data_IF_387899958633
#
_entry.id   IF_387899958633
#
_cell.length_a   1.000
_cell.length_b   1.000
_cell.length_c   1.000
_cell.angle_alpha   90.00
_cell.angle_beta   90.00
_cell.angle_gamma   90.00
#
_symmetry.space_group_name_H-M   'P 1'
#
loop_
_entity.id
_entity.type
_entity.pdbx_description
1 polymer ?
#
# COMPACT_ATOMS: atom_id res chain seq x y z
N UNK A 1 -1.73 21.49 2.61
CA UNK A 1 -1.28 20.38 2.72
C UNK A 1 -0.25 20.23 2.23
N UNK A 2 0.81 19.46 3.17
CA UNK A 2 2.27 18.95 2.34
C UNK A 2 2.14 18.17 1.15
N UNK A 3 3.02 18.91 -0.07
CA UNK A 3 3.03 17.66 -1.46
C UNK A 3 3.72 16.86 -1.12
N UNK A 4 3.82 15.67 -1.44
CA UNK A 4 4.48 14.47 -1.71
C UNK A 4 5.35 14.44 -3.22
N UNK A 5 6.82 14.11 -3.18
CA UNK A 5 7.34 13.51 -4.49
C UNK A 5 7.10 11.91 -4.41
N UNK A 6 7.24 11.37 -5.46
CA UNK A 6 7.44 10.00 -5.51
C UNK A 6 7.96 9.77 -6.76
N UNK A 7 9.28 9.64 -6.45
CA UNK A 7 10.14 9.87 -7.99
C UNK A 7 9.56 10.19 -8.92
N UNK A 8 9.39 11.86 -8.41
CA UNK A 8 9.06 13.14 -9.72
C UNK A 8 7.50 12.87 -9.70
N UNK A 9 6.69 11.83 -9.17
CA UNK A 9 5.81 12.08 -9.33
C UNK A 9 4.60 12.88 -7.97
N UNK A 10 4.29 14.06 -8.24
CA UNK A 10 3.93 14.90 -7.34
C UNK A 10 2.20 14.31 -6.86
N UNK A 11 2.34 14.20 -5.63
CA UNK A 11 0.80 13.57 -5.00
C UNK A 11 0.61 14.70 -3.46
N UNK A 12 -0.75 15.60 -3.89
CA UNK A 12 -1.85 15.90 -3.15
C UNK A 12 -2.34 17.90 -3.57
N UNK A 13 -2.96 18.19 -2.75
CA UNK A 13 -3.65 19.19 -3.42
C UNK A 13 -3.29 19.75 -4.31
N UNK A 14 -2.04 19.92 -4.98
CA UNK A 14 -1.60 20.82 -5.78
C UNK A 14 -1.44 20.23 -6.89
N UNK A 15 -1.88 18.94 -7.33
CA UNK A 15 -1.87 17.74 -8.31
C UNK A 15 -3.09 17.32 -8.65
N UNK A 16 -3.65 16.51 -10.05
CA UNK A 16 -4.71 15.69 -9.87
C UNK A 16 -4.19 14.40 -8.99
N UNK A 17 -5.79 13.66 -8.56
CA UNK A 17 -5.45 12.87 -7.46
C UNK A 17 -4.92 11.40 -8.41
N UNK A 18 -4.25 10.94 -7.53
CA UNK A 18 -3.18 9.61 -8.61
C UNK A 18 -4.05 8.36 -8.60
N UNK A 19 -3.75 7.52 -9.33
CA UNK A 19 -4.59 6.07 -9.25
C UNK A 19 -3.76 4.93 -8.69
N UNK A 20 -3.34 4.87 -8.17
CA UNK A 20 -2.74 3.28 -7.40
C UNK A 20 -3.61 2.09 -7.96
N UNK A 21 -2.91 1.32 -9.07
CA UNK A 21 -3.20 -0.05 -9.54
C UNK A 21 -2.63 -0.63 -8.98
N UNK A 22 -2.98 -1.92 -8.49
CA UNK A 22 -2.85 -2.79 -7.32
C UNK A 22 -2.79 -4.48 -8.38
N UNK A 23 -1.57 -4.50 -7.93
CA UNK A 23 -0.25 -6.13 -8.70
C UNK A 23 -0.48 -7.10 -7.54
N UNK A 24 -1.09 -8.30 -7.38
CA UNK A 24 -0.71 -8.95 -6.44
C UNK A 24 -0.19 -10.53 -7.17
N UNK A 25 0.96 -10.75 -6.15
CA UNK A 25 2.44 -11.66 -6.71
C UNK A 25 1.79 -12.56 -5.68
N UNK A 26 1.20 -13.97 -6.00
CA UNK A 26 1.19 -14.80 -5.12
C UNK A 26 0.83 -15.65 -5.64
N UNK A 27 1.31 -16.97 -5.30
CA UNK A 27 0.85 -18.51 -5.68
C UNK A 27 -0.35 -19.20 -5.28
N UNK A 28 -0.43 -18.87 -4.12
CA UNK A 28 -1.97 -19.50 -3.44
C UNK A 28 -3.80 -18.65 -3.42
N UNK A 29 -3.58 -18.00 -4.57
CA UNK A 29 -4.72 -17.12 -4.06
C UNK A 29 -5.87 -17.36 -5.19
N UNK A 30 -7.43 -17.51 -4.29
CA UNK A 30 -8.19 -17.81 -4.84
C UNK A 30 -9.62 -16.81 -5.96
N UNK A 31 -8.78 -15.67 -6.08
CA UNK A 31 -9.09 -14.53 -6.45
C UNK A 31 -8.98 -14.48 -7.90
N UNK A 32 -9.76 -13.69 -9.01
CA UNK A 32 -9.57 -13.51 -10.38
C UNK A 32 -8.90 -12.47 -10.75
N UNK A 33 -8.47 -11.98 -12.11
CA UNK A 33 -7.14 -11.87 -12.69
C UNK A 33 -6.18 -11.33 -12.09
N UNK A 34 -6.10 -10.42 -10.47
CA UNK A 34 -4.56 -9.86 -10.42
C UNK A 34 -3.83 -10.41 -9.76
N UNK A 35 -3.82 -11.83 -9.87
CA UNK A 35 -2.91 -12.75 -9.34
C UNK A 35 -1.69 -13.33 -10.06
N UNK A 36 -1.11 -12.66 -10.22
CA UNK A 36 0.36 -13.69 -11.68
C UNK A 36 1.34 -14.47 -10.79
N UNK A 37 1.54 -15.54 -11.05
CA UNK A 37 2.84 -16.65 -10.58
C UNK A 37 3.81 -16.48 -12.17
N UNK A 38 3.54 -15.69 -13.49
CA UNK A 38 4.26 -15.63 -14.37
C UNK A 38 4.67 -13.90 -14.32
N UNK A 39 5.66 -13.73 -14.94
CA UNK A 39 6.11 -12.43 -14.51
C UNK A 39 5.65 -11.50 -15.87
N UNK A 40 5.84 -12.59 -17.09
CA UNK A 40 5.17 -11.69 -18.30
C UNK A 40 3.75 -11.65 -18.37
N UNK A 41 3.28 -12.63 -17.77
CA UNK A 41 1.62 -12.12 -17.95
C UNK A 41 1.19 -11.21 -16.64
N UNK A 42 2.48 -10.91 -15.65
CA UNK A 42 1.97 -9.58 -14.68
C UNK A 42 2.63 -8.51 -15.10
N UNK A 43 3.15 -8.44 -16.19
CA UNK A 43 3.99 -7.21 -16.84
C UNK A 43 3.23 -6.95 -17.96
N UNK A 44 2.23 -7.85 -18.92
CA UNK A 44 1.05 -7.48 -19.80
C UNK A 44 0.10 -6.80 -19.15
N UNK A 45 -0.06 -7.36 -18.39
CA UNK A 45 -1.52 -7.10 -17.59
C UNK A 45 -1.09 -5.39 -16.77
N UNK A 46 -0.31 -5.22 -16.43
CA UNK A 46 0.34 -3.78 -15.69
C UNK A 46 0.17 -3.11 -16.65
N UNK A 47 0.69 -3.61 -18.40
CA UNK A 47 0.76 -2.58 -19.11
C UNK A 47 -0.53 -2.18 -19.67
N UNK A 48 -1.29 -3.09 -20.11
CA UNK A 48 -2.61 -3.19 -20.95
C UNK A 48 -4.01 -2.68 -19.70
N UNK A 49 -3.74 -2.87 -18.89
CA UNK A 49 -5.12 -2.81 -17.75
C UNK A 49 -4.62 -1.59 -16.55
N UNK A 50 -3.77 -1.98 -15.60
CA UNK A 50 -3.21 -0.96 -14.70
C UNK A 50 -2.92 0.42 -15.63
N UNK A 51 -1.85 0.12 -16.24
CA UNK A 51 -0.54 1.78 -16.72
C UNK A 51 -1.99 2.09 -18.01
N UNK A 52 -2.37 1.07 -18.94
CA UNK A 52 -3.27 1.56 -19.95
C UNK A 52 -4.58 1.99 -19.61
N UNK A 53 -4.81 2.22 -18.18
CA UNK A 53 -6.02 2.85 -18.31
C UNK A 53 -6.02 3.37 -17.24
N UNK A 54 -4.84 3.93 -16.77
CA UNK A 54 -4.40 5.28 -16.21
C UNK A 54 -3.91 5.08 -14.88
N UNK A 55 -3.64 4.14 -14.07
CA UNK A 55 -2.47 4.22 -13.34
C UNK A 55 -1.38 5.13 -13.23
N UNK A 56 -1.18 5.66 -11.94
CA UNK A 56 0.50 6.38 -11.95
C UNK A 56 1.12 5.61 -11.27
N UNK A 57 0.79 4.88 -10.21
CA UNK A 57 1.54 3.79 -9.36
C UNK A 57 0.99 2.47 -9.21
N UNK A 58 1.89 1.65 -9.79
CA UNK A 58 1.65 0.28 -9.57
C UNK A 58 2.32 -0.03 -8.16
N UNK A 59 0.92 -0.88 -7.35
CA UNK A 59 1.25 -1.33 -5.58
C UNK A 59 1.47 -2.85 -5.91
N UNK A 60 2.34 -3.14 -5.54
CA UNK A 60 2.57 -4.86 -5.76
C UNK A 60 2.60 -5.05 -4.38
N UNK A 61 1.43 -6.59 -4.22
CA UNK A 61 1.53 -7.20 -3.21
C UNK A 61 2.06 -8.69 -3.02
N UNK A 62 3.29 -9.06 -2.26
CA UNK A 62 3.82 -10.18 -2.47
C UNK A 62 3.07 -11.43 -1.84
N UNK A 63 2.54 -10.43 -0.66
CA UNK A 63 1.51 -11.93 -0.03
C UNK A 63 -0.09 -11.48 -0.47
N UNK A 64 -0.82 -12.72 0.06
CA UNK A 64 -2.56 -12.40 -0.41
C UNK A 64 -3.02 -11.85 0.54
N UNK A 65 -4.13 -11.08 -0.50
CA UNK A 65 -5.30 -9.96 0.54
C UNK A 65 -6.20 -10.64 1.45
N UNK A 66 -6.05 -12.11 1.40
CA UNK A 66 -7.46 -12.76 1.99
C UNK A 66 -6.86 -13.21 3.63
N UNK A 67 -7.13 -12.22 4.56
CA UNK A 67 -7.28 -12.05 5.95
C UNK A 67 -7.51 -13.58 6.43
N UNK A 68 -7.50 -14.67 6.26
CA UNK A 68 -7.73 -15.80 6.90
C UNK A 68 -6.55 -16.70 6.40
N UNK A 69 -5.55 -16.40 5.89
CA UNK A 69 -4.13 -17.03 5.61
C UNK A 69 -3.17 -16.14 6.84
N UNK A 70 -1.99 -17.41 7.44
CA UNK A 70 -1.01 -16.87 7.71
C UNK A 70 -0.35 -15.81 6.90
N UNK A 71 0.13 -14.66 8.15
CA UNK A 71 1.03 -13.54 7.96
C UNK A 71 2.22 -14.61 7.71
N UNK A 72 2.58 -13.99 5.97
CA UNK A 72 4.30 -14.75 5.70
C UNK A 72 5.34 -13.92 6.86
N UNK A 73 6.48 -14.71 6.91
CA UNK A 73 7.53 -14.01 7.12
C UNK A 73 8.23 -13.27 6.45
N UNK A 74 9.00 -12.50 6.84
CA UNK A 74 10.27 -11.24 6.07
C UNK A 74 11.14 -12.49 4.68
N UNK A 75 11.44 -13.84 5.36
CA UNK A 75 12.04 -14.23 4.04
C UNK A 75 11.25 -15.04 2.97
N UNK A 76 10.31 -15.22 3.58
CA UNK A 76 9.04 -15.58 2.48
C UNK A 76 8.19 -14.75 1.37
N UNK A 77 8.09 -13.42 1.60
CA UNK A 77 8.33 -12.39 0.98
C UNK A 77 9.42 -12.02 0.31
N UNK A 78 10.53 -11.95 0.97
CA UNK A 78 11.94 -11.89 0.07
C UNK A 78 11.91 -13.22 -0.83
N UNK A 79 11.52 -14.62 -0.49
CA UNK A 79 11.86 -15.32 -1.79
C UNK A 79 10.52 -14.93 -2.87
N UNK A 80 9.52 -14.39 -2.94
CA UNK A 80 8.69 -14.00 -3.89
C UNK A 80 8.97 -12.65 -4.36
N UNK A 81 9.65 -11.73 -4.13
CA UNK A 81 10.49 -10.81 -4.31
C UNK A 81 11.18 -10.48 -6.00
N UNK A 82 11.69 -11.46 -6.48
CA UNK A 82 12.06 -12.02 -7.73
C UNK A 82 11.40 -11.86 -8.57
N UNK A 83 10.04 -12.40 -8.51
CA UNK A 83 8.85 -12.48 -9.45
C UNK A 83 8.55 -10.85 -9.67
N UNK A 84 8.55 -10.19 -8.49
CA UNK A 84 7.85 -8.84 -8.85
C UNK A 84 9.03 -8.19 -9.37
N UNK A 85 10.20 -8.08 -9.49
CA UNK A 85 11.46 -7.65 -9.69
C UNK A 85 11.31 -7.89 -11.49
N UNK A 86 10.78 -9.31 -11.80
CA UNK A 86 10.93 -9.61 -13.03
C UNK A 86 10.09 -8.81 -13.74
N UNK A 87 8.94 -8.55 -13.27
CA UNK A 87 7.41 -7.94 -13.46
C UNK A 87 7.66 -6.91 -13.72
N UNK A 88 8.37 -6.12 -12.87
CA UNK A 88 8.36 -4.79 -13.20
C UNK A 88 9.78 -4.18 -14.31
N UNK A 89 10.62 -5.30 -14.43
CA UNK A 89 11.65 -5.16 -15.56
C UNK A 89 11.24 -5.42 -17.12
N UNK A 90 9.95 -6.21 -17.05
CA UNK A 90 9.48 -6.96 -18.05
C UNK A 90 8.21 -5.66 -18.47
N UNK A 91 7.84 -5.07 -17.44
CA UNK A 91 6.98 -3.97 -17.79
C UNK A 91 7.37 -3.11 -18.53
N UNK A 92 6.79 -2.55 -19.96
CA UNK A 92 7.29 -0.74 -20.25
C UNK A 92 6.48 0.13 -20.54
N UNK A 93 5.12 0.33 -19.78
CA UNK A 93 4.18 1.44 -19.16
C UNK A 93 5.39 2.57 -18.13
N UNK A 94 4.87 3.52 -18.16
CA UNK A 94 5.44 4.78 -17.27
C UNK A 94 4.85 4.15 -16.12
N UNK A 95 5.17 4.02 -15.08
CA UNK A 95 4.46 4.08 -13.03
C UNK A 95 5.43 3.95 -12.14
N UNK A 96 5.01 4.66 -11.38
CA UNK A 96 5.67 5.02 -10.11
C UNK A 96 5.41 3.50 -9.58
N UNK A 97 6.61 2.64 -9.19
CA UNK A 97 6.61 1.13 -8.08
C UNK A 97 6.57 1.48 -7.09
N UNK A 98 5.51 0.81 -6.05
CA UNK A 98 5.41 0.52 -4.82
C UNK A 98 5.22 -0.93 -4.64
N UNK A 99 6.12 -0.95 -3.37
CA UNK A 99 6.08 -2.28 -2.73
C UNK A 99 5.24 -1.89 -1.55
N UNK A 100 4.20 -3.25 -1.34
CA UNK A 100 3.13 -3.55 0.09
C UNK A 100 4.20 -4.49 0.41
N UNK A 101 4.70 -4.08 2.25
CA UNK A 101 5.43 -4.83 2.90
C UNK A 101 4.82 -4.03 4.18
N UNK A 102 5.40 -4.77 5.34
CA UNK A 102 4.96 -4.47 6.39
C UNK A 102 6.67 -4.98 7.36
N UNK A 103 7.92 -5.39 6.31
CA UNK A 103 9.02 -5.79 6.68
C UNK A 103 10.22 -4.46 6.31
N UNK A 104 11.22 -3.84 6.73
CA UNK A 104 12.00 -3.11 6.24
C UNK A 104 12.96 -3.74 5.40
N UNK A 105 13.28 -5.10 5.96
CA UNK A 105 14.06 -5.24 4.70
C UNK A 105 13.73 -6.05 3.14
N UNK A 106 12.49 -6.32 3.43
CA UNK A 106 11.85 -6.41 2.37
C UNK A 106 11.74 -5.01 1.48
N UNK A 107 11.54 -3.88 2.26
CA UNK A 107 11.25 -2.52 1.59
C UNK A 107 12.65 -2.60 1.14
N UNK A 108 13.71 -2.50 1.71
CA UNK A 108 15.20 -1.93 1.30
C UNK A 108 15.52 -3.14 0.08
N UNK A 109 15.17 -4.08 -0.11
CA UNK A 109 15.56 -5.20 -0.62
C UNK A 109 14.73 -4.67 -2.19
N UNK A 110 13.66 -4.40 -2.38
CA UNK A 110 12.51 -3.85 -3.01
C UNK A 110 13.21 -2.54 -3.69
N UNK A 111 13.85 -1.78 -2.97
CA UNK A 111 14.12 -0.57 -3.36
C UNK A 111 15.30 -0.34 -4.43
N UNK A 112 16.55 -1.35 -3.47
CA UNK A 112 17.17 -1.50 -4.23
C UNK A 112 17.35 -2.17 -5.64
N UNK A 113 16.20 -2.59 -6.15
CA UNK A 113 15.52 -3.31 -7.35
C UNK A 113 14.99 -2.37 -8.25
N UNK A 114 14.60 -1.44 -7.85
CA UNK A 114 13.91 -0.13 -8.81
C UNK A 114 12.49 0.31 -8.05
N UNK A 115 12.12 -0.27 -7.06
CA UNK A 115 11.22 0.02 -6.85
C UNK A 115 11.65 1.85 -5.87
N UNK A 116 10.63 2.49 -5.78
CA UNK A 116 10.26 3.84 -6.02
C UNK A 116 9.39 4.35 -4.35
N UNK A 117 8.64 3.41 -4.43
CA UNK A 117 7.43 4.07 -3.40
C UNK A 117 7.29 2.58 -2.31
N UNK A 118 7.10 2.95 -0.97
CA UNK A 118 6.36 1.69 0.20
C UNK A 118 5.32 2.31 0.09
N UNK A 119 4.13 0.59 0.60
CA UNK A 119 3.32 0.63 0.80
C UNK A 119 3.24 -0.03 1.97
N UNK A 120 3.55 0.74 3.65
CA UNK A 120 3.48 0.22 4.80
C UNK A 120 2.23 -0.12 5.56
N UNK A 121 1.67 -1.40 5.23
CA UNK A 121 0.40 -1.14 5.66
C UNK A 121 0.46 -1.92 7.16
N UNK A 122 1.55 -1.92 7.50
CA UNK A 122 1.45 -2.13 9.46
C UNK A 122 1.73 -0.76 10.03
N UNK A 123 2.34 0.66 9.38
CA UNK A 123 2.15 1.75 10.10
C UNK A 123 3.07 2.14 10.91
N UNK A 124 4.70 1.72 10.37
CA UNK A 124 5.62 1.50 11.16
C UNK A 124 5.90 1.26 12.36
N UNK A 125 4.79 -0.27 12.46
CA UNK A 125 5.23 -1.58 13.55
C UNK A 125 6.46 -1.59 13.63
N UNK A 126 7.22 -1.63 12.33
CA UNK A 126 8.25 -2.01 12.46
C UNK A 126 9.62 -0.57 12.51
N UNK A 127 10.48 -0.56 13.28
CA UNK A 127 11.12 0.37 13.73
C UNK A 127 12.18 0.92 12.80
N UNK A 128 12.37 0.09 12.28
CA UNK A 128 13.85 0.62 11.11
C UNK A 128 13.12 1.21 9.86
N UNK A 129 11.60 0.54 9.51
CA UNK A 129 11.02 1.23 8.14
C UNK A 129 11.19 2.73 8.14
N UNK A 130 11.11 3.32 8.89
CA UNK A 130 10.80 5.10 8.35
C UNK A 130 12.58 5.12 8.06
N UNK A 131 13.36 5.15 8.69
CA UNK A 131 15.09 5.00 8.33
C UNK A 131 15.16 4.52 7.07
N UNK A 132 14.95 3.32 6.23
CA UNK A 132 15.14 2.59 5.50
C UNK A 132 14.00 3.78 4.22
N UNK A 133 13.20 3.93 4.58
CA UNK A 133 12.22 5.51 3.98
C UNK A 133 13.14 6.49 3.89
N UNK A 134 13.70 7.18 4.55
CA UNK A 134 14.13 8.14 4.66
C UNK A 134 15.64 8.23 3.48
N UNK A 135 16.15 6.90 4.37
CA UNK A 135 17.58 6.80 3.45
C UNK A 135 17.92 6.79 1.81
N UNK A 136 16.66 6.22 1.00
CA UNK A 136 16.20 6.01 -0.35
C UNK A 136 15.72 6.95 -0.75
N UNK A 137 15.44 8.33 0.18
CA UNK A 137 14.79 9.31 0.13
C UNK A 137 13.18 9.08 -0.95
N UNK A 138 12.09 7.89 -0.36
CA UNK A 138 11.20 7.74 -0.94
C UNK A 138 10.05 7.73 -0.35
N UNK A 139 8.73 8.31 -1.04
CA UNK A 139 7.36 8.39 -0.30
C UNK A 139 7.06 7.03 0.28
N UNK A 140 6.50 7.49 1.01
CA UNK A 140 5.82 5.88 1.85
C UNK A 140 4.11 6.30 1.67
N UNK A 141 3.22 5.26 1.23
CA UNK A 141 1.65 5.15 1.99
C UNK A 141 2.01 4.76 4.01
N UNK A 142 1.51 5.26 4.59
CA UNK A 142 1.39 4.73 5.73
C UNK A 142 0.24 4.41 6.34
N UNK A 143 -0.33 3.33 6.68
CA UNK A 143 -1.76 2.41 6.91
C UNK A 143 -2.04 2.67 8.39
N UNK A 144 -3.24 3.26 8.74
CA UNK A 144 -3.32 2.98 10.54
C UNK A 144 -3.36 1.99 10.68
N UNK A 145 -2.08 1.89 11.44
CA UNK A 145 -2.35 0.14 12.28
C UNK A 145 -1.97 -0.03 13.14
N UNK A 146 -1.87 -1.42 14.35
CA UNK A 146 -1.26 -1.51 15.42
C UNK A 146 0.07 -1.43 15.31
N UNK A 147 0.99 -1.26 16.49
CA UNK A 147 2.19 -1.47 16.53
C UNK A 147 2.63 -3.34 16.78
N UNK A 148 1.75 -3.93 15.45
CA UNK A 148 1.64 -5.72 15.76
C UNK A 148 1.90 -5.60 14.24
N UNK A 149 3.18 -6.60 13.75
CA UNK A 149 3.45 -6.84 12.72
C UNK A 149 2.43 -7.88 11.68
N UNK A 150 1.82 -8.55 12.91
CA UNK A 150 1.02 -9.52 12.68
C UNK A 150 -0.22 -9.43 12.82
N UNK A 151 -0.59 -8.07 12.48
CA UNK A 151 -2.04 -7.48 12.67
C UNK A 151 -2.15 -6.46 11.84
N UNK A 152 -1.98 -6.19 10.24
CA UNK A 152 -1.94 -5.37 9.71
C UNK A 152 -3.44 -4.53 9.84
N UNK A 153 -3.16 -3.05 9.65
CA UNK A 153 -4.97 -2.84 9.38
C UNK A 153 -5.93 -2.91 10.58
N UNK A 154 -5.64 -3.49 11.33
CA UNK A 154 -6.50 -4.37 12.26
C UNK A 154 -7.00 -3.19 13.67
N UNK A 155 -7.12 -1.93 13.14
CA UNK A 155 -7.97 -1.15 13.66
C UNK A 155 -9.33 -1.44 14.01
N UNK A 156 -9.96 -1.26 15.23
CA UNK A 156 -11.29 -1.58 15.55
C UNK A 156 -12.62 -0.80 15.25
N UNK A 157 -12.06 0.75 15.26
CA UNK A 157 -13.16 1.37 15.30
C UNK A 157 -12.88 3.07 14.73
N UNK A 158 -13.26 3.93 14.23
CA UNK A 158 -13.00 4.67 13.51
C UNK A 158 -12.22 5.95 14.12
N UNK A 159 -12.71 6.46 15.34
CA UNK A 159 -11.66 7.01 16.64
C UNK A 159 -10.01 6.06 16.93
N UNK A 160 -10.16 5.39 16.70
CA UNK A 160 -8.94 4.43 16.96
C UNK A 160 -7.71 4.52 15.69
N UNK A 161 -8.51 5.31 14.35
CA UNK A 161 -7.68 5.19 13.11
C UNK A 161 -6.74 6.53 13.36
N UNK A 162 -6.95 7.44 14.14
CA UNK A 162 -6.18 8.68 14.54
C UNK A 162 -4.84 8.20 15.45
N UNK A 163 -5.40 7.41 16.73
CA UNK A 163 -3.74 7.08 17.26
C UNK A 163 -3.21 6.33 16.44
N UNK A 164 -3.77 5.60 15.74
CA UNK A 164 -2.55 4.61 14.95
C UNK A 164 -1.88 5.09 14.05
N UNK A 165 -2.62 6.13 13.79
CA UNK A 165 -1.62 7.14 12.36
C UNK A 165 -0.59 7.69 13.49
N UNK A 166 -0.67 8.24 14.37
CA UNK A 166 0.69 8.97 15.25
C UNK A 166 1.60 8.44 15.76
N UNK A 167 0.48 6.48 15.86
CA UNK A 167 1.48 6.13 16.67
C UNK A 167 3.60 5.85 15.93
N UNK A 168 4.64 5.90 16.30
CA UNK A 168 5.92 6.13 15.43
C UNK A 168 6.03 7.45 14.20
N UNK A 169 5.22 8.54 14.26
CA UNK A 169 5.65 9.15 13.93
C UNK A 169 5.29 9.05 12.28
N UNK A 170 6.17 10.11 11.61
CA UNK A 170 5.96 10.36 10.20
C UNK A 170 7.56 10.61 9.95
N UNK A 171 7.94 10.25 8.76
CA UNK A 171 8.38 10.76 7.39
C UNK A 171 8.09 12.21 6.89
N UNK A 172 9.25 12.82 6.36
CA UNK A 172 8.71 13.92 5.93
C UNK A 172 7.76 13.73 4.39
N UNK A 173 7.98 12.54 3.37
CA UNK A 173 7.05 12.26 2.48
C UNK A 173 6.13 11.18 2.90
N UNK A 174 5.87 11.18 3.95
CA UNK A 174 4.40 10.22 4.61
C UNK A 174 2.83 10.48 3.58
N UNK A 175 2.62 9.50 3.45
CA UNK A 175 0.98 10.24 2.63
C UNK A 175 0.61 9.15 3.82
N UNK A 176 -0.96 9.57 4.32
CA UNK A 176 -1.72 8.59 5.87
C UNK A 176 -2.86 7.42 4.58
N UNK A 177 -3.12 6.68 5.10
CA UNK A 177 -3.97 5.69 4.85
C UNK A 177 -4.89 5.09 5.53
N UNK A 178 -5.90 5.44 5.91
CA UNK A 178 -7.01 5.32 7.56
C UNK A 178 -7.47 3.69 7.18
N UNK A 179 -6.91 2.87 6.71
CA UNK A 179 -7.40 1.55 6.72
C UNK A 179 -8.36 1.23 6.26
N UNK A 180 -9.00 1.58 4.98
CA UNK A 180 -10.35 1.40 4.68
C UNK A 180 -10.13 0.18 3.89
N UNK A 181 -11.44 -0.99 4.65
CA UNK A 181 -11.89 -1.89 4.09
C UNK A 181 -11.91 -3.37 4.61
N UNK A 182 -11.83 -3.55 6.09
CA UNK A 182 -12.48 -4.75 6.97
C UNK A 182 -11.09 -5.54 7.39
N UNK A 183 -10.80 -4.55 7.59
CA UNK A 183 -9.11 -5.58 8.00
C UNK A 183 -8.83 -6.02 9.58
N UNK A 184 -10.21 -5.84 10.40
CA UNK A 184 -10.27 -7.13 11.36
C UNK A 184 -12.04 -7.10 11.01
N UNK A 185 -12.02 -8.31 11.50
CA UNK A 185 -13.02 -9.25 11.68
C UNK A 185 -14.33 -8.34 12.41
N UNK A 186 -13.96 -7.32 13.55
CA UNK A 186 -15.04 -6.11 14.54
C UNK A 186 -15.31 -5.36 13.82
N UNK A 187 -14.02 -4.85 12.12
CA UNK A 187 -14.39 -3.59 11.78
C UNK A 187 -15.74 -3.62 10.73
N UNK A 188 -16.94 -2.81 11.13
CA UNK A 188 -18.47 -3.37 10.52
C UNK A 188 -18.25 -2.34 9.07
N UNK A 189 -18.94 -2.68 7.72
CA UNK A 189 -19.06 -1.50 7.26
C UNK A 189 -19.82 -0.24 7.35
N UNK A 190 -20.54 0.18 8.77
CA UNK A 190 -20.92 1.61 9.17
C UNK A 190 -19.93 2.19 9.63
N UNK A 191 -18.51 1.46 9.79
CA UNK A 191 -17.21 2.20 10.65
C UNK A 191 -16.54 2.51 9.21
N UNK A 192 -16.14 1.48 8.09
CA UNK A 192 -15.91 2.30 7.11
C UNK A 192 -16.50 3.10 6.60
N UNK A 193 -18.11 3.28 6.33
CA UNK A 193 -18.89 4.24 6.02
C UNK A 193 -18.52 5.87 6.82
N UNK A 194 -18.71 5.48 8.31
CA UNK A 194 -18.37 6.85 9.30
C UNK A 194 -16.78 7.05 9.12
N UNK A 195 -15.66 6.46 8.50
CA UNK A 195 -14.88 6.71 8.52
C UNK A 195 -14.68 7.55 7.31
N UNK A 196 -15.35 7.28 6.11
CA UNK A 196 -15.48 7.91 4.46
C UNK A 196 -16.19 8.95 4.82
N UNK A 197 -17.13 9.08 5.67
CA UNK A 197 -18.20 10.09 6.23
C UNK A 197 -16.96 11.51 6.70
N UNK A 198 -15.83 11.36 7.34
CA UNK A 198 -15.06 12.22 8.41
C UNK A 198 -13.68 12.18 7.23
N UNK A 199 -13.52 11.11 5.87
CA UNK A 199 -12.28 11.33 5.47
C UNK A 199 -12.20 12.77 5.32
N UNK A 200 -12.16 13.76 5.22
CA UNK A 200 -11.98 15.52 5.86
C UNK A 200 -11.02 15.71 6.64
N UNK A 201 -11.21 14.98 7.97
CA UNK A 201 -10.63 14.97 8.89
C UNK A 201 -9.02 14.54 9.34
N UNK A 202 -8.98 14.15 7.96
CA UNK A 202 -7.50 13.18 8.37
C UNK A 202 -6.13 14.01 7.21
N UNK A 203 -7.24 15.61 6.57
CA UNK A 203 -6.42 16.84 6.51
C UNK A 203 -5.60 17.23 7.24
N UNK A 204 -6.14 17.17 8.40
CA UNK A 204 -5.71 17.77 9.59
C UNK A 204 -4.06 17.09 10.19
N UNK A 205 -3.64 15.78 9.47
CA UNK A 205 -2.18 15.83 9.34
C UNK A 205 -1.31 16.52 8.51
N UNK A 206 -2.00 17.30 7.75
CA UNK A 206 -1.04 17.98 6.55
C UNK A 206 -0.43 17.46 5.59
N UNK A 207 -0.97 16.10 5.33
CA UNK A 207 -0.36 15.22 4.77
C UNK A 207 -1.44 14.66 3.57
N UNK A 208 -0.56 14.54 2.31
CA UNK A 208 -1.65 13.55 1.32
C UNK A 208 -2.21 12.61 2.16
N UNK A 209 -3.63 11.91 1.40
CA UNK A 209 -4.06 10.69 1.71
C UNK A 209 -4.42 9.63 1.04
N UNK A 210 -4.22 8.08 1.24
CA UNK A 210 -4.73 7.28 0.48
C UNK A 210 -5.97 6.91 0.75
N UNK A 211 -6.49 6.54 -0.51
CA UNK A 211 -7.63 6.26 -0.15
C UNK A 211 -8.23 4.15 -0.60
N UNK A 212 -8.26 3.35 -0.35
CA UNK A 212 -8.56 2.03 -1.02
C UNK A 212 -10.21 1.79 -1.06
N UNK A 213 -10.76 2.20 -1.97
CA UNK A 213 -11.93 2.25 -1.96
C UNK A 213 -12.48 0.95 -3.17
N UNK A 214 -11.69 0.24 -3.88
CA UNK A 214 -11.76 -0.99 -4.85
C UNK A 214 -12.50 -2.62 -4.66
N UNK A 215 -13.84 -2.71 -5.11
CA UNK A 215 -14.33 -3.43 -4.36
C UNK A 215 -14.75 -3.87 -3.48
N UNK A 216 -15.16 -2.48 -2.75
CA UNK A 216 -15.40 -2.37 -1.13
C UNK A 216 -16.61 -2.58 -1.25
N UNK A 217 -17.63 -3.75 -0.12
CA UNK A 217 -18.78 -3.95 -0.14
C UNK A 217 -19.43 -2.62 0.25
N UNK A 218 -19.13 -1.70 1.11
CA UNK A 218 -19.44 -0.32 1.75
C UNK A 218 -20.30 0.47 0.78
N UNK A 219 -19.58 0.52 -0.58
CA UNK A 219 -20.41 1.52 -1.45
C UNK A 219 -21.44 0.98 -1.98
N UNK A 220 -21.21 -0.31 -1.97
CA UNK A 220 -22.95 -1.06 -2.72
C UNK A 220 -24.11 -0.91 -2.38
N UNK A 221 -24.48 -0.16 -1.11
CA UNK A 221 -25.83 0.11 -0.70
C UNK A 221 -25.33 1.37 -0.30
#
# INVERSE_FOLDING_TARGET
>A
MRTVDAAGLGIGDEYPPRIMGVLNVSEESPYDPSVFADPGEAAAYVDDELVGEGADIVDVGLESANKRFEVLAADEELDRLDTAVETLESTSGDAVWSIETRYHEVAEAALDRGFEMVNDICGFADPEMPRVCEEYDVAVSKMASPPDLERPGAVEKPDDIYDALELNGFTDKTIVDPAFGGWSEDKTVEDDRETFRRLREFRGYGRPVLVSINRKNFLRT
#
